data_IF_762841977458
#
_entry.id   IF_762841977458
#
_cell.length_a   1.000
_cell.length_b   1.000
_cell.length_c   1.000
_cell.angle_alpha   90.00
_cell.angle_beta   90.00
_cell.angle_gamma   90.00
#
_symmetry.space_group_name_H-M   'P 1'
#
loop_
_entity.id
_entity.type
_entity.pdbx_description
1 polymer ?
#
# COMPACT_ATOMS: atom_id res chain seq x y z
N UNK A 1 -13.40 -19.55 -11.00
CA UNK A 1 -14.02 -19.06 -12.04
C UNK A 1 -14.01 -17.54 -11.46
N UNK A 2 -12.81 -17.16 -12.23
CA UNK A 2 -12.60 -15.45 -12.00
C UNK A 2 -14.07 -14.51 -12.51
N UNK A 3 -14.72 -14.31 -11.71
CA UNK A 3 -15.84 -12.91 -11.93
C UNK A 3 -14.88 -12.48 -13.06
N UNK A 4 -15.59 -11.83 -14.29
CA UNK A 4 -15.31 -10.72 -15.09
C UNK A 4 -15.86 -9.59 -14.69
N UNK A 5 -15.19 -9.02 -13.85
CA UNK A 5 -15.29 -7.45 -12.91
C UNK A 5 -15.38 -6.61 -14.02
N UNK A 6 -16.73 -6.38 -15.03
CA UNK A 6 -16.64 -5.37 -15.62
C UNK A 6 -16.47 -3.95 -15.13
N UNK A 7 -15.48 -3.27 -16.02
CA UNK A 7 -14.98 -2.42 -14.73
C UNK A 7 -15.20 -1.06 -15.89
N UNK A 8 -16.40 -0.64 -15.06
CA UNK A 8 -16.96 0.75 -15.84
C UNK A 8 -16.39 2.04 -15.51
N UNK A 9 -15.91 3.05 -16.33
CA UNK A 9 -15.81 4.65 -16.09
C UNK A 9 -16.43 4.41 -14.34
N UNK A 10 -17.72 4.59 -14.09
CA UNK A 10 -18.34 4.83 -12.84
C UNK A 10 -18.07 3.95 -11.91
N UNK A 11 -17.94 2.62 -11.83
CA UNK A 11 -17.70 1.80 -11.00
C UNK A 11 -16.36 2.09 -10.35
N UNK A 12 -15.03 2.48 -11.08
CA UNK A 12 -14.34 2.54 -10.46
C UNK A 12 -14.04 3.73 -10.17
N UNK A 13 -15.01 4.96 -10.15
CA UNK A 13 -15.46 6.25 -9.84
C UNK A 13 -15.85 6.03 -8.61
N UNK A 14 -16.99 5.23 -8.13
CA UNK A 14 -17.34 4.49 -7.03
C UNK A 14 -15.86 4.37 -5.87
N UNK A 15 -15.81 3.28 -6.51
CA UNK A 15 -14.67 2.42 -5.71
C UNK A 15 -13.69 3.29 -5.46
N UNK A 16 -13.04 4.59 -6.12
CA UNK A 16 -11.70 5.19 -5.37
C UNK A 16 -12.41 6.17 -4.89
N UNK A 17 -13.93 6.34 -4.81
CA UNK A 17 -14.58 7.58 -3.96
C UNK A 17 -14.58 7.08 -2.61
N UNK A 18 -14.94 5.72 -2.22
CA UNK A 18 -15.15 5.10 -0.99
C UNK A 18 -13.81 5.03 -0.72
N UNK A 19 -13.02 4.39 -1.48
CA UNK A 19 -11.23 3.97 -0.98
C UNK A 19 -11.28 5.70 -0.08
N UNK A 20 -10.82 7.03 -0.61
CA UNK A 20 -10.39 8.01 -0.10
C UNK A 20 -11.02 7.92 0.67
N UNK A 21 -13.02 8.14 1.27
CA UNK A 21 -13.54 8.64 1.80
C UNK A 21 -13.03 7.58 3.24
N UNK A 22 -13.02 6.29 2.87
CA UNK A 22 -12.10 5.48 4.35
C UNK A 22 -11.17 6.15 4.87
N UNK A 23 -10.09 6.50 3.88
CA UNK A 23 -8.65 7.28 4.06
C UNK A 23 -9.21 8.61 4.43
N UNK A 24 -10.00 9.30 4.58
CA UNK A 24 -10.71 10.86 5.43
C UNK A 24 -9.19 11.60 3.51
N UNK A 25 -9.52 11.41 3.18
CA UNK A 25 -8.55 12.15 1.99
C UNK A 25 -9.62 12.44 0.67
N UNK A 26 -10.67 12.06 0.69
CA UNK A 26 -11.86 12.21 -0.71
C UNK A 26 -11.75 13.64 -0.55
N UNK A 27 -12.01 14.31 -1.28
CA UNK A 27 -12.42 15.95 -1.79
C UNK A 27 -13.94 16.00 -2.51
N UNK A 28 -15.09 16.33 -1.92
CA UNK A 28 -16.27 16.38 -1.96
C UNK A 28 -16.67 16.76 -3.79
N UNK A 29 -15.80 17.74 -3.76
CA UNK A 29 -16.04 18.69 -4.98
C UNK A 29 -14.64 18.30 -5.43
N UNK A 30 -13.64 16.90 -6.06
CA UNK A 30 -12.73 17.03 -6.57
C UNK A 30 -12.81 17.62 -8.30
N UNK A 31 -11.77 18.63 -8.98
CA UNK A 31 -11.60 18.49 -9.76
C UNK A 31 -11.40 18.04 -10.68
N UNK A 32 -11.67 16.55 -10.66
CA UNK A 32 -11.09 15.69 -11.86
C UNK A 32 -12.42 14.56 -11.65
N UNK A 33 -12.35 13.44 -12.43
CA UNK A 33 -13.70 12.38 -12.39
C UNK A 33 -12.61 11.46 -13.39
N UNK A 34 -13.05 9.97 -13.31
CA UNK A 34 -12.67 9.37 -13.98
C UNK A 34 -13.88 8.91 -15.25
N UNK A 35 -13.38 8.63 -16.40
CA UNK A 35 -13.69 8.28 -17.62
C UNK A 35 -13.04 7.72 -18.69
N UNK A 36 -13.46 6.83 -19.75
CA UNK A 36 -13.08 6.32 -20.91
C UNK A 36 -11.92 7.67 -21.11
N UNK A 37 -10.85 7.01 -22.00
CA UNK A 37 -9.95 7.36 -22.95
C UNK A 37 -10.10 7.43 -24.13
N UNK A 38 -10.22 7.85 -24.90
CA UNK A 38 -10.31 8.09 -26.35
C UNK A 38 -8.68 7.30 -27.17
N UNK A 39 -7.75 7.33 -26.00
CA UNK A 39 -6.41 6.46 -26.18
C UNK A 39 -6.50 5.15 -25.89
N UNK A 40 -7.97 4.71 -24.97
CA UNK A 40 -7.87 3.27 -25.08
C UNK A 40 -7.92 3.35 -23.13
N UNK A 41 -8.49 2.47 -22.23
CA UNK A 41 -9.06 2.67 -21.11
C UNK A 41 -9.37 3.60 -20.18
N UNK A 42 -9.52 3.91 -18.95
CA UNK A 42 -10.03 4.97 -18.11
C UNK A 42 -8.13 5.95 -18.04
N UNK A 43 -8.94 6.84 -17.84
CA UNK A 43 -7.97 8.18 -17.23
C UNK A 43 -8.97 9.25 -16.38
N UNK A 44 -7.91 10.08 -15.70
CA UNK A 44 -8.70 11.12 -14.90
C UNK A 44 -8.48 12.25 -15.81
N UNK A 45 -9.67 13.01 -15.66
CA UNK A 45 -10.65 13.96 -16.39
C UNK A 45 -10.21 15.41 -16.02
N UNK A 46 -10.15 16.59 -15.78
CA UNK A 46 -9.81 17.75 -15.47
C UNK A 46 -11.85 18.02 -15.93
N UNK A 47 -12.66 18.28 -14.71
CA UNK A 47 -14.15 18.63 -14.61
C UNK A 47 -14.15 20.30 -14.80
N UNK A 48 -13.13 21.04 -14.68
CA UNK A 48 -13.25 22.90 -14.46
C UNK A 48 -11.76 22.98 -14.98
N UNK A 49 -11.33 24.59 -15.46
CA UNK A 49 -10.19 24.98 -15.63
C UNK A 49 -9.44 24.90 -14.35
N UNK A 50 -8.01 24.67 -15.00
CA UNK A 50 -6.95 24.18 -13.93
C UNK A 50 -5.88 25.17 -13.28
N UNK A 51 -5.64 26.25 -12.47
CA UNK A 51 -4.51 27.41 -12.19
C UNK A 51 -3.69 26.20 -11.92
N UNK A 52 -2.02 27.35 -12.29
CA UNK A 52 -1.22 27.01 -11.38
C UNK A 52 -0.54 26.78 -10.18
N UNK A 53 -0.37 25.61 -9.37
CA UNK A 53 -0.15 25.21 -8.12
C UNK A 53 -2.01 24.13 -7.86
N UNK A 54 -2.54 24.20 -8.35
CA UNK A 54 -3.95 23.50 -7.96
C UNK A 54 -3.97 21.82 -7.77
N UNK A 55 -4.47 21.44 -6.39
CA UNK A 55 -4.01 19.81 -5.93
C UNK A 55 -5.13 19.19 -7.13
N UNK A 56 -5.02 18.98 -8.38
CA UNK A 56 -5.07 18.10 -9.01
C UNK A 56 -5.89 16.70 -8.20
N UNK A 57 -5.13 16.21 -7.54
CA UNK A 57 -5.78 14.58 -7.14
C UNK A 57 -4.74 14.53 -5.69
N UNK A 58 -5.13 13.69 -4.96
CA UNK A 58 -4.89 12.93 -3.33
C UNK A 58 -4.55 11.36 -3.56
N UNK A 59 -4.14 11.20 -3.83
CA UNK A 59 -3.53 9.42 -3.76
C UNK A 59 -3.03 8.97 -2.44
N UNK A 60 -3.88 7.45 -2.10
CA UNK A 60 -3.42 6.86 -0.86
C UNK A 60 -2.92 5.80 -1.60
N UNK A 61 -2.09 4.75 -0.79
CA UNK A 61 -1.38 3.80 -1.17
C UNK A 61 -2.63 2.52 -1.12
N UNK A 62 -2.94 1.92 -1.33
CA UNK A 62 -3.60 0.34 -0.86
C UNK A 62 -2.31 -0.23 -0.26
N UNK A 63 -1.52 -0.97 -0.54
CA UNK A 63 -0.37 -1.63 0.04
C UNK A 63 0.99 -0.48 -0.49
N UNK A 64 1.85 0.05 0.69
CA UNK A 64 3.34 0.44 0.91
C UNK A 64 3.95 -0.77 1.59
N UNK A 65 4.74 -0.64 1.00
CA UNK A 65 6.02 -1.69 1.47
C UNK A 65 7.39 -1.50 0.57
N UNK A 66 8.50 -1.69 1.46
CA UNK A 66 10.22 -1.95 0.69
C UNK A 66 10.43 -2.82 -0.71
N UNK A 67 10.80 -1.94 -1.94
CA UNK A 67 10.83 -2.31 -2.97
C UNK A 67 11.93 -4.15 -2.65
N UNK A 68 11.51 -4.90 -3.51
CA UNK A 68 12.15 -5.91 -3.96
C UNK A 68 13.45 -5.61 -4.86
N UNK A 69 14.67 -5.92 -3.76
CA UNK A 69 15.84 -5.08 -4.72
C UNK A 69 16.88 -6.33 -4.63
N UNK A 70 17.79 -6.98 -5.32
CA UNK A 70 19.00 -7.29 -5.44
C UNK A 70 19.69 -7.29 -4.29
N UNK A 71 19.83 -6.15 -4.04
CA UNK A 71 20.87 -5.55 -2.78
C UNK A 71 20.08 -4.65 -1.88
N UNK A 72 19.67 -5.30 -0.62
CA UNK A 72 18.20 -5.10 0.29
C UNK A 72 19.00 -3.34 1.07
N UNK A 73 18.12 -2.25 1.03
CA UNK A 73 18.47 -1.55 1.62
C UNK A 73 17.63 -1.51 3.34
N UNK A 74 18.77 -1.36 4.28
CA UNK A 74 18.80 -1.14 5.95
C UNK A 74 17.82 0.17 6.04
N UNK A 75 16.49 -0.27 5.94
CA UNK A 75 15.06 1.07 6.65
C UNK A 75 14.39 0.18 7.26
N UNK A 76 13.50 0.90 8.14
CA UNK A 76 12.27 0.65 9.19
C UNK A 76 11.63 0.23 8.16
N UNK A 77 11.28 -1.02 8.42
CA UNK A 77 9.83 -1.39 8.05
C UNK A 77 8.65 -0.57 8.09
N UNK A 78 8.37 0.21 9.21
CA UNK A 78 7.17 1.28 9.27
C UNK A 78 7.23 2.31 8.75
N UNK A 79 8.30 2.95 8.78
CA UNK A 79 8.42 4.78 8.53
C UNK A 79 9.61 4.89 7.51
N UNK A 80 10.35 3.87 6.80
CA UNK A 80 11.07 4.12 5.70
C UNK A 80 12.41 4.61 6.43
N UNK A 81 12.55 4.87 7.42
CA UNK A 81 13.95 5.62 8.24
C UNK A 81 15.23 4.88 7.82
N UNK A 82 16.38 5.31 7.70
CA UNK A 82 17.07 4.69 7.39
C UNK A 82 18.32 4.86 8.72
N UNK A 83 17.85 5.54 10.15
CA UNK A 83 18.36 5.88 11.16
C UNK A 83 17.85 5.12 12.27
N UNK A 84 18.89 4.88 13.44
CA UNK A 84 18.45 4.38 14.40
C UNK A 84 18.06 2.58 14.40
N UNK A 85 18.20 2.12 13.24
CA UNK A 85 17.96 0.88 12.85
C UNK A 85 18.14 -0.19 13.87
N UNK A 86 17.56 -1.52 14.07
CA UNK A 86 17.64 -2.32 15.63
C UNK A 86 16.64 -3.55 14.72
N UNK A 87 16.66 -4.75 15.05
CA UNK A 87 16.09 -5.92 15.06
C UNK A 87 14.66 -5.84 15.85
N UNK A 88 13.35 -6.13 15.59
CA UNK A 88 12.60 -5.72 16.74
C UNK A 88 12.56 -7.03 17.76
N UNK A 89 12.75 -6.57 19.15
CA UNK A 89 12.81 -7.45 20.16
C UNK A 89 11.93 -8.65 20.08
N UNK A 90 10.72 -8.40 19.79
CA UNK A 90 9.66 -9.80 19.76
C UNK A 90 10.59 -10.80 19.00
N UNK A 91 11.75 -10.48 18.06
CA UNK A 91 12.07 -11.62 17.42
C UNK A 91 11.35 -12.00 15.65
N UNK A 92 9.87 -11.57 15.21
CA UNK A 92 9.51 -11.63 14.49
C UNK A 92 10.74 -11.48 12.79
N UNK A 93 11.93 -10.59 12.89
CA UNK A 93 13.04 -10.88 12.32
C UNK A 93 12.92 -9.59 11.30
N UNK A 94 11.66 -8.45 11.84
CA UNK A 94 11.93 -7.12 11.13
C UNK A 94 12.95 -6.44 11.88
N UNK A 95 12.99 -5.15 10.72
CA UNK A 95 14.02 -4.20 11.21
C UNK A 95 13.24 -2.76 11.13
N UNK A 96 13.43 -2.56 12.50
CA UNK A 96 12.97 -1.27 12.72
C UNK A 96 13.63 0.01 13.27
N UNK A 97 13.06 1.34 13.52
CA UNK A 97 13.78 2.35 14.61
C UNK A 97 12.83 2.50 15.88
N UNK A 98 13.77 3.09 16.42
CA UNK A 98 13.06 3.12 18.12
C UNK A 98 11.80 3.19 17.94
N UNK A 99 10.76 4.35 17.70
CA UNK A 99 9.87 4.92 17.27
C UNK A 99 8.83 3.88 16.94
N UNK A 100 9.47 3.06 16.16
CA UNK A 100 8.72 2.13 15.34
C UNK A 100 8.66 0.65 16.46
N UNK A 101 9.74 0.47 17.26
CA UNK A 101 9.19 -0.72 17.77
C UNK A 101 8.21 -0.51 18.66
N UNK A 102 7.81 0.39 19.65
CA UNK A 102 7.19 0.35 20.70
C UNK A 102 5.50 1.02 19.87
N UNK A 103 5.77 1.52 18.25
CA UNK A 103 4.20 1.91 17.84
C UNK A 103 3.58 0.51 17.60
N UNK A 104 2.31 0.80 17.39
CA UNK A 104 1.07 -0.79 16.47
C UNK A 104 1.46 -1.03 15.43
N UNK A 105 2.13 -0.04 14.61
CA UNK A 105 2.64 0.35 13.11
C UNK A 105 2.94 -1.31 12.21
N UNK A 106 4.03 -2.10 13.17
CA UNK A 106 4.11 -3.31 12.54
C UNK A 106 3.47 -4.41 13.12
N UNK A 107 2.80 -4.32 14.19
CA UNK A 107 2.04 -4.93 15.56
C UNK A 107 1.64 -6.33 14.97
N UNK A 108 0.55 -6.72 13.47
CA UNK A 108 0.47 -7.50 12.91
C UNK A 108 1.46 -7.80 12.19
N UNK A 109 2.09 -7.36 11.63
CA UNK A 109 3.32 -8.46 10.86
C UNK A 109 4.06 -9.08 11.90
N UNK A 110 4.13 -8.29 13.35
CA UNK A 110 4.91 -9.10 14.14
C UNK A 110 4.57 -10.16 14.38
N UNK A 111 3.12 -10.20 15.02
CA UNK A 111 2.46 -11.68 15.41
C UNK A 111 2.11 -12.59 14.35
N UNK A 112 2.11 -11.98 13.16
CA UNK A 112 2.28 -13.27 11.64
C UNK A 112 3.18 -13.92 11.76
N UNK A 113 4.40 -12.74 11.69
CA UNK A 113 6.01 -13.73 11.32
C UNK A 113 6.32 -14.87 12.66
N UNK A 114 6.19 -13.80 13.82
CA UNK A 114 6.49 -14.51 15.17
C UNK A 114 6.11 -16.24 15.28
N UNK A 115 4.59 -16.16 15.08
CA UNK A 115 4.33 -17.43 14.82
C UNK A 115 5.17 -18.65 13.98
N UNK A 116 5.47 -18.00 13.01
CA UNK A 116 5.54 -19.03 11.55
C UNK A 116 7.27 -18.86 11.39
N UNK A 117 8.18 -17.54 11.89
CA UNK A 117 9.77 -17.78 11.88
C UNK A 117 10.20 -18.74 13.04
N UNK A 118 10.54 -19.76 13.02
CA UNK A 118 11.65 -20.48 13.99
C UNK A 118 12.71 -20.55 13.68
N UNK A 119 13.13 -20.03 15.27
CA UNK A 119 15.14 -19.74 14.80
C UNK A 119 15.75 -18.92 15.88
N UNK A 120 17.12 -18.34 16.35
CA UNK A 120 17.59 -17.76 16.62
C UNK A 120 17.95 -16.56 15.43
N UNK A 121 16.85 -15.42 15.80
CA UNK A 121 17.32 -14.46 14.63
C UNK A 121 17.99 -13.61 15.05
N UNK A 122 18.83 -13.24 16.46
CA UNK A 122 19.67 -12.34 16.92
C UNK A 122 20.49 -11.12 16.10
N UNK A 123 21.20 -11.37 15.05
CA UNK A 123 21.82 -10.29 14.32
C UNK A 123 21.53 -10.66 12.49
N UNK A 124 20.43 -11.27 11.87
CA UNK A 124 20.31 -11.36 10.62
C UNK A 124 19.37 -10.95 9.85
N UNK A 125 18.81 -9.76 9.72
CA UNK A 125 17.31 -9.13 8.22
C UNK A 125 18.03 -10.33 7.62
N UNK A 126 16.53 -11.47 7.44
CA UNK A 126 16.84 -12.09 5.97
C UNK A 126 16.50 -10.72 5.28
N UNK A 127 17.36 -10.39 4.49
CA UNK A 127 17.08 -9.32 2.74
C UNK A 127 15.69 -10.20 1.81
N UNK A 128 15.31 -11.38 2.60
CA UNK A 128 14.30 -12.07 2.01
C UNK A 128 13.04 -11.51 2.43
N UNK A 129 13.14 -11.15 3.85
CA UNK A 129 11.72 -10.77 4.30
C UNK A 129 11.57 -9.32 4.26
N UNK A 130 12.52 -8.54 4.36
CA UNK A 130 12.49 -7.43 3.55
C UNK A 130 11.61 -7.39 2.16
N UNK A 131 12.35 -8.36 1.04
CA UNK A 131 11.61 -8.37 -0.11
C UNK A 131 10.27 -8.89 -0.41
N UNK A 132 9.80 -9.65 1.27
CA UNK A 132 8.83 -10.28 0.80
C UNK A 132 7.32 -9.55 2.05
N UNK A 133 7.92 -8.48 2.51
CA UNK A 133 6.66 -7.53 3.24
C UNK A 133 5.95 -6.83 2.16
N UNK A 134 6.13 -6.20 1.24
CA UNK A 134 5.15 -5.98 0.46
C UNK A 134 3.56 -6.92 -0.21
N UNK A 135 4.08 -7.77 -0.70
CA UNK A 135 2.96 -9.03 -0.50
C UNK A 135 2.16 -9.85 0.51
N UNK A 136 3.62 -9.49 1.29
CA UNK A 136 2.83 -10.12 2.32
C UNK A 136 1.24 -9.31 3.29
N UNK A 137 2.07 -7.72 3.05
CA UNK A 137 0.67 -6.82 3.23
C UNK A 137 -0.21 -7.09 2.54
N UNK A 138 -0.90 -7.74 1.59
CA UNK A 138 -1.90 -7.94 0.82
C UNK A 138 -2.69 -8.90 1.77
N UNK A 139 -2.15 -9.67 1.91
CA UNK A 139 -2.99 -10.53 3.27
C UNK A 139 -3.70 -10.01 3.79
N UNK A 140 -3.14 -8.64 4.83
CA UNK A 140 -4.14 -8.23 5.84
C UNK A 140 -4.86 -7.29 5.39
N UNK A 141 -4.84 -6.96 3.78
CA UNK A 141 -6.47 -5.52 3.43
C UNK A 141 -7.51 -6.42 3.96
N UNK A 142 -8.35 -5.22 4.13
CA UNK A 142 -9.81 -5.29 4.46
C UNK A 142 -10.48 -5.92 3.25
N UNK A 143 -11.34 -6.70 3.12
CA UNK A 143 -12.13 -7.02 1.86
C UNK A 143 -12.50 -5.83 0.85
N UNK A 144 -12.80 -4.53 1.78
CA UNK A 144 -12.91 -3.86 0.65
C UNK A 144 -11.74 -3.10 -0.44
N UNK A 145 -10.26 -3.09 0.82
CA UNK A 145 -9.63 -2.52 -0.48
C UNK A 145 -8.67 -3.76 -0.87
N UNK A 146 -9.17 -4.82 -0.76
CA UNK A 146 -8.68 -5.57 -1.92
C UNK A 146 -9.25 -5.84 -2.88
N UNK A 147 -10.87 -5.58 -2.62
CA UNK A 147 -11.73 -4.98 -4.08
C UNK A 147 -10.83 -3.89 -5.05
N UNK A 148 -10.04 -2.43 -4.38
CA UNK A 148 -9.79 -1.39 -5.12
C UNK A 148 -8.67 -2.09 -5.58
N UNK A 149 -7.80 -3.19 -5.10
CA UNK A 149 -6.91 -3.91 -5.51
C UNK A 149 -6.94 -4.74 -7.05
N UNK A 150 -8.02 -5.25 -6.74
CA UNK A 150 -8.59 -6.04 -7.61
C UNK A 150 -9.23 -5.50 -9.28
N UNK A 151 -9.98 -4.33 -8.53
CA UNK A 151 -10.20 -3.03 -10.04
C UNK A 151 -9.31 -2.05 -10.30
N UNK A 152 -8.03 -2.33 -9.78
CA UNK A 152 -7.14 -1.76 -10.54
C UNK A 152 -6.30 -2.60 -11.52
N UNK A 153 -6.32 -3.97 -11.29
CA UNK A 153 -5.83 -4.98 -12.47
C UNK A 153 -6.32 -4.94 -13.43
N UNK A 154 -5.64 -4.43 -15.01
CA UNK A 154 -5.92 -4.60 -15.89
C UNK A 154 -5.90 -5.91 -16.91
N UNK A 155 -7.37 -6.64 -17.28
CA UNK A 155 -6.80 -8.37 -17.47
C UNK A 155 -5.73 -7.57 -19.33
N UNK A 156 -4.73 -8.34 -18.35
CA UNK A 156 -3.63 -8.73 -20.09
C UNK A 156 -3.96 -9.60 -20.97
#
# INVERSE_FOLDING_TARGET
MTATINRSASDVNDIINAFLKRRQILVEDAPWKVRESPLGGLGIFAEHDLNPGDIIYRDYPVILGPRCLAEPTDMCVSCYSILDLSPCPKKCGLLLCSNCQASPAHREECEFLGQRISGDRSDKITSHLTNSLTPLRSLFLSLEDKAVVLYLKVSI
#
